data_IF_682072644641
#
_entry.id   IF_682072644641
#
_cell.length_a   1.000
_cell.length_b   1.000
_cell.length_c   1.000
_cell.angle_alpha   90.00
_cell.angle_beta   90.00
_cell.angle_gamma   90.00
#
_symmetry.space_group_name_H-M   'P 1'
#
loop_
_entity.id
_entity.type
_entity.pdbx_description
1 polymer ?
#
# COMPACT_ATOMS: atom_id res chain seq x y z
N UNK A 1 10.80 18.44 2.38
CA UNK A 1 9.65 18.28 2.15
C UNK A 1 8.85 17.38 3.85
N UNK A 2 8.05 18.35 3.91
CA UNK A 2 7.02 17.36 5.40
C UNK A 2 7.01 15.86 4.64
N UNK A 3 7.06 15.06 5.95
CA UNK A 3 6.64 13.68 6.11
C UNK A 3 5.25 13.54 5.10
N UNK A 4 5.37 13.18 4.00
CA UNK A 4 4.12 12.96 3.23
C UNK A 4 2.91 11.91 3.42
N UNK A 5 3.80 11.39 4.36
CA UNK A 5 2.44 10.01 5.08
C UNK A 5 2.45 10.60 6.50
N UNK A 6 1.28 10.45 6.91
CA UNK A 6 0.87 10.31 8.75
C UNK A 6 0.86 8.87 9.24
N UNK A 7 1.43 8.02 8.01
CA UNK A 7 1.53 6.72 8.53
C UNK A 7 2.62 6.74 9.44
N UNK A 8 2.42 5.39 10.73
CA UNK A 8 3.53 5.40 11.67
C UNK A 8 4.49 4.39 11.14
N UNK A 9 3.86 3.81 9.98
CA UNK A 9 4.74 2.40 10.17
C UNK A 9 4.82 2.27 8.57
N UNK A 10 5.77 1.89 7.61
CA UNK A 10 5.77 2.04 6.22
C UNK A 10 4.57 0.97 5.96
N UNK A 11 4.08 -0.21 6.35
CA UNK A 11 2.84 -0.57 6.09
C UNK A 11 1.50 0.51 5.84
N UNK A 12 1.81 1.27 6.83
CA UNK A 12 0.76 2.23 6.15
C UNK A 12 0.98 3.16 4.85
N UNK A 13 2.30 3.60 4.91
CA UNK A 13 2.22 4.49 3.63
C UNK A 13 2.23 3.60 2.17
N UNK A 14 2.36 2.39 2.15
CA UNK A 14 2.53 1.65 1.34
C UNK A 14 0.48 1.54 0.92
N UNK A 15 0.24 1.20 1.88
CA UNK A 15 -1.76 1.41 2.07
C UNK A 15 -1.94 2.26 1.27
N UNK A 16 -1.79 3.51 1.83
CA UNK A 16 -1.93 5.01 1.48
C UNK A 16 -1.68 5.31 -0.60
N UNK A 17 -0.59 4.81 -0.58
CA UNK A 17 -0.02 4.71 -2.30
C UNK A 17 -1.21 3.59 -3.09
N UNK A 18 -1.17 2.27 -2.34
CA UNK A 18 -2.22 1.10 -2.64
C UNK A 18 -3.90 2.02 -2.98
N UNK A 19 -4.12 2.85 -1.72
CA UNK A 19 -5.76 3.26 -2.12
C UNK A 19 -5.90 4.26 -2.82
N UNK A 20 -4.71 5.07 -3.45
CA UNK A 20 -4.60 5.90 -4.49
C UNK A 20 -4.87 5.44 -5.98
N UNK A 21 -3.78 4.09 -6.07
CA UNK A 21 -3.76 3.55 -7.31
C UNK A 21 -5.55 2.94 -7.40
N UNK A 22 -6.07 2.29 -6.47
CA UNK A 22 -7.42 2.24 -6.69
C UNK A 22 -8.24 3.32 -7.30
N UNK A 23 -8.67 4.50 -6.57
CA UNK A 23 -9.35 5.64 -7.42
C UNK A 23 -8.50 6.17 -8.36
N UNK A 24 -7.46 6.26 -8.47
CA UNK A 24 -6.62 6.50 -10.25
C UNK A 24 -7.59 4.86 -11.67
N UNK A 25 -7.61 3.94 -10.71
CA UNK A 25 -8.62 2.80 -11.72
C UNK A 25 -7.06 1.74 -12.44
N UNK A 26 -6.02 1.93 -11.44
CA UNK A 26 -4.70 1.08 -12.07
C UNK A 26 -4.35 -0.11 -11.51
N UNK A 27 -4.42 -1.31 -12.50
CA UNK A 27 -3.43 -2.34 -11.69
C UNK A 27 -1.91 -2.59 -11.31
N UNK A 28 -1.92 -3.09 -10.32
CA UNK A 28 -0.53 -2.97 -10.13
C UNK A 28 0.23 -4.47 -9.70
N UNK A 29 1.27 -4.85 -10.52
CA UNK A 29 1.60 -5.90 -10.88
C UNK A 29 0.60 -6.65 -10.98
N UNK A 30 -0.36 -6.64 -12.26
CA UNK A 30 -1.42 -7.47 -12.96
C UNK A 30 -2.27 -7.55 -11.86
N UNK A 31 -2.37 -7.31 -10.29
CA UNK A 31 -3.20 -7.06 -9.81
C UNK A 31 -4.05 -6.17 -9.71
N UNK A 32 -5.71 -5.76 -8.70
CA UNK A 32 -6.32 -4.97 -8.03
C UNK A 32 -5.59 -4.63 -6.99
N UNK A 33 -5.15 -3.48 -6.67
CA UNK A 33 -4.59 -2.84 -5.77
C UNK A 33 -5.40 -2.45 -4.56
N UNK A 34 -6.66 -3.81 -4.23
CA UNK A 34 -7.57 -3.82 -3.06
C UNK A 34 -6.56 -4.92 -2.49
N UNK A 35 -6.96 -6.00 -3.93
CA UNK A 35 -6.64 -7.53 -3.15
C UNK A 35 -5.07 -7.45 -2.86
N UNK A 36 -4.16 -6.37 -3.42
CA UNK A 36 -2.79 -6.33 -2.67
C UNK A 36 -2.75 -5.76 -1.31
N UNK A 37 -4.02 -4.72 -1.00
CA UNK A 37 -3.90 -4.65 0.38
C UNK A 37 -4.26 -4.93 1.58
N UNK A 38 -5.28 -6.03 1.50
CA UNK A 38 -5.42 -7.13 1.73
C UNK A 38 -3.92 -8.49 2.28
N UNK A 39 -3.36 -8.87 0.82
CA UNK A 39 -2.20 -9.15 0.94
C UNK A 39 -1.22 -8.93 2.36
N UNK A 40 -1.09 -7.46 2.04
CA UNK A 40 -0.49 -6.85 2.66
C UNK A 40 -0.94 -7.27 4.33
N UNK A 41 -2.20 -6.69 4.63
CA UNK A 41 -2.69 -6.53 6.13
C UNK A 41 -2.53 -7.90 6.47
N UNK A 42 -2.67 -9.26 5.52
CA UNK A 42 -2.84 -10.65 6.39
C UNK A 42 -1.37 -11.03 6.41
N UNK A 43 -0.03 -10.18 6.33
CA UNK A 43 0.89 -10.37 5.98
C UNK A 43 1.73 -11.38 4.89
N UNK A 44 1.18 -11.01 3.68
CA UNK A 44 1.25 -11.77 2.91
C UNK A 44 2.53 -11.75 1.94
N UNK A 45 2.51 -10.15 2.00
CA UNK A 45 3.37 -9.45 1.57
C UNK A 45 4.32 -9.30 2.51
N UNK A 46 5.50 -9.39 3.25
CA UNK A 46 6.39 -8.36 3.50
C UNK A 46 7.25 -7.50 3.20
N UNK A 47 6.89 -6.19 4.25
CA UNK A 47 6.98 -5.31 4.36
C UNK A 47 8.41 -5.04 5.14
N UNK A 48 9.15 -4.59 4.40
CA UNK A 48 10.93 -4.44 5.83
C UNK A 48 10.53 -3.11 6.81
N UNK A 49 10.10 -3.93 7.63
CA UNK A 49 10.52 -2.46 9.06
C UNK A 49 11.40 -1.91 9.13
N UNK A 50 11.42 -0.43 9.12
CA UNK A 50 12.87 0.15 9.02
C UNK A 50 12.85 0.16 10.69
#
# INVERSE_FOLDING_TARGET
MRPRSMAKELTGSVKEILGTCVSVGCTVDGKDPKDLQEEIADGTVEIPQD
#
